data_IF_299778139586
#
_entry.id   IF_299778139586
#
_cell.length_a   1.000
_cell.length_b   1.000
_cell.length_c   1.000
_cell.angle_alpha   90.00
_cell.angle_beta   90.00
_cell.angle_gamma   90.00
#
_symmetry.space_group_name_H-M   'P 1'
#
loop_
_entity.id
_entity.type
_entity.pdbx_description
1 polymer ?
#
# COMPACT_ATOMS: atom_id res chain seq x y z
N UNK A 1 3.05 -0.68 22.67
CA UNK A 1 3.93 -1.93 22.53
C UNK A 1 4.50 -2.13 23.89
N UNK A 2 3.44 -2.51 25.33
CA UNK A 2 3.55 -2.50 26.59
C UNK A 2 3.13 -4.13 27.17
N UNK A 3 3.59 -4.97 25.92
CA UNK A 3 3.53 -6.53 26.53
C UNK A 3 4.99 -6.54 27.40
N UNK A 4 5.31 -7.30 28.51
CA UNK A 4 6.42 -7.66 28.72
C UNK A 4 7.40 -8.56 27.99
N UNK A 5 6.90 -9.03 26.26
CA UNK A 5 7.65 -9.58 25.57
C UNK A 5 8.28 -8.61 24.67
N UNK A 6 7.91 -7.29 24.70
CA UNK A 6 8.39 -5.99 23.78
C UNK A 6 10.15 -5.99 24.12
N UNK A 7 10.73 -5.29 23.15
CA UNK A 7 12.08 -5.27 23.62
C UNK A 7 12.33 -3.40 23.71
N UNK A 8 12.96 -3.05 24.22
CA UNK A 8 13.20 -1.54 24.87
C UNK A 8 13.39 -0.90 23.26
N UNK A 9 13.55 -1.67 22.04
CA UNK A 9 13.17 -0.59 20.61
C UNK A 9 11.60 -0.74 20.38
N UNK A 10 11.03 -1.72 20.49
CA UNK A 10 9.49 -1.90 20.09
C UNK A 10 8.91 -0.27 19.82
N UNK A 11 9.00 0.59 21.26
CA UNK A 11 8.06 1.70 21.15
C UNK A 11 8.31 2.32 20.02
N UNK A 12 9.75 2.35 19.46
CA UNK A 12 10.17 3.57 18.96
C UNK A 12 9.75 2.98 16.90
N UNK A 13 9.62 1.12 17.06
CA UNK A 13 9.45 1.11 15.97
C UNK A 13 7.76 1.13 15.76
N UNK A 14 7.12 0.67 16.70
CA UNK A 14 5.63 0.25 16.67
C UNK A 14 5.07 1.04 17.41
N UNK A 15 5.69 2.17 17.14
CA UNK A 15 4.85 4.13 17.73
C UNK A 15 3.79 4.27 17.11
N UNK A 16 2.89 3.57 16.49
CA UNK A 16 1.61 3.64 15.83
C UNK A 16 0.64 2.59 16.69
N UNK A 17 1.07 2.24 17.53
CA UNK A 17 0.23 0.94 18.30
C UNK A 17 0.57 -0.69 17.39
N UNK A 18 0.18 -1.61 18.88
CA UNK A 18 0.13 -3.15 18.62
C UNK A 18 -0.64 -3.23 17.20
N UNK A 19 -0.64 -3.93 16.29
CA UNK A 19 -1.03 -4.52 14.90
C UNK A 19 -1.34 -3.45 13.82
N UNK A 20 -0.61 -2.13 14.54
CA UNK A 20 -0.59 -1.38 12.93
C UNK A 20 0.41 -1.39 12.38
N UNK A 21 0.53 -0.72 11.14
CA UNK A 21 1.61 -1.19 9.90
C UNK A 21 2.80 0.05 10.47
N UNK A 22 4.23 -0.98 10.39
CA UNK A 22 5.39 -0.23 10.55
C UNK A 22 5.76 0.82 9.31
N UNK A 23 6.74 1.41 9.52
CA UNK A 23 6.96 2.62 8.41
C UNK A 23 8.03 1.35 7.70
N UNK A 24 8.57 0.47 7.89
CA UNK A 24 9.39 -0.88 7.25
C UNK A 24 8.05 -1.37 6.41
N UNK A 25 6.90 -2.06 7.31
CA UNK A 25 5.82 -2.51 6.46
C UNK A 25 5.59 -1.98 5.45
N UNK A 26 5.34 -0.02 5.23
CA UNK A 26 4.56 1.02 4.15
C UNK A 26 5.72 0.97 3.15
N UNK A 27 7.03 0.76 3.63
CA UNK A 27 8.28 0.66 2.58
C UNK A 27 8.13 -0.43 1.51
N UNK A 28 7.63 -1.89 2.49
CA UNK A 28 8.24 -2.67 1.84
C UNK A 28 6.45 -3.02 0.73
N UNK A 29 5.52 -2.16 0.98
CA UNK A 29 4.10 -2.52 0.19
C UNK A 29 4.64 -1.61 -1.00
N UNK A 30 5.23 -0.57 -0.63
CA UNK A 30 5.47 0.33 -1.71
C UNK A 30 6.77 -0.39 -2.90
N UNK A 31 8.00 -0.95 -2.50
CA UNK A 31 8.49 -1.75 -3.47
C UNK A 31 8.16 -3.34 -4.00
N UNK A 32 6.79 -3.77 -3.22
CA UNK A 32 6.46 -4.63 -3.82
C UNK A 32 5.24 -4.15 -4.92
N UNK A 33 4.78 -2.48 -4.81
CA UNK A 33 4.02 -1.85 -6.21
C UNK A 33 4.76 -1.84 -7.25
N UNK A 34 6.21 -1.18 -6.65
CA UNK A 34 7.14 -0.96 -8.19
C UNK A 34 7.61 -1.80 -9.02
N UNK A 35 7.32 -3.28 -8.14
CA UNK A 35 8.23 -5.04 -8.88
C UNK A 35 6.74 -5.14 -10.02
N UNK A 36 5.35 -4.60 -9.58
CA UNK A 36 3.92 -4.94 -10.15
C UNK A 36 3.65 -3.95 -11.28
N UNK A 37 4.49 -2.79 -11.01
CA UNK A 37 4.47 -2.06 -12.37
C UNK A 37 5.28 -2.19 -13.34
N UNK A 38 6.20 -2.52 -12.74
CA UNK A 38 7.44 -3.46 -14.37
C UNK A 38 6.96 -4.15 -15.12
N UNK A 39 6.54 -5.11 -14.38
CA UNK A 39 5.48 -6.58 -14.90
C UNK A 39 4.36 -6.56 -15.19
N UNK A 40 3.73 -5.39 -15.15
CA UNK A 40 1.94 -5.57 -15.62
C UNK A 40 1.72 -3.95 -15.83
N UNK A 41 2.65 -3.09 -15.75
CA UNK A 41 2.00 -1.31 -15.92
C UNK A 41 2.86 -1.32 -17.50
N UNK A 42 4.21 -1.22 -16.90
CA UNK A 42 5.56 -1.02 -18.12
C UNK A 42 5.04 -2.05 -19.17
N UNK A 43 4.54 -2.85 -19.26
CA UNK A 43 4.47 -3.86 -20.15
C UNK A 43 3.48 -3.48 -21.11
N UNK A 44 2.59 -2.37 -20.61
CA UNK A 44 1.17 -2.39 -21.13
C UNK A 44 0.31 -3.85 -20.81
N UNK A 45 -0.02 -4.51 -20.08
CA UNK A 45 -1.01 -5.81 -19.50
C UNK A 45 -2.13 -4.59 -18.74
N UNK A 46 -1.75 -3.58 -17.63
CA UNK A 46 -3.00 -2.76 -17.30
C UNK A 46 -2.15 -1.37 -17.67
N UNK A 47 -3.35 -0.14 -18.03
CA UNK A 47 -3.00 0.46 -18.12
C UNK A 47 -2.60 1.74 -17.00
N UNK A 48 -1.47 2.36 -17.22
CA UNK A 48 -0.80 3.22 -16.18
C UNK A 48 -1.93 4.40 -15.61
N UNK A 49 -3.09 4.50 -15.83
CA UNK A 49 -3.55 5.31 -16.05
C UNK A 49 -5.00 5.48 -14.94
N UNK A 50 -4.80 3.61 -14.11
CA UNK A 50 -5.78 3.18 -13.27
C UNK A 50 -7.20 3.52 -14.19
N UNK A 51 -7.42 1.85 -15.03
CA UNK A 51 -8.86 1.70 -15.27
C UNK A 51 -9.84 0.38 -14.72
N UNK A 52 -10.77 1.57 -14.22
CA UNK A 52 -11.81 0.58 -13.21
C UNK A 52 -12.38 -0.80 -14.13
N UNK A 53 -11.96 -1.19 -15.09
CA UNK A 53 -12.58 -2.10 -15.76
C UNK A 53 -11.42 -2.97 -15.51
N UNK A 54 -10.12 -2.75 -15.46
CA UNK A 54 -9.07 -3.70 -15.54
C UNK A 54 -8.77 -3.98 -14.50
N UNK A 55 -8.35 -3.19 -13.14
CA UNK A 55 -8.19 -3.00 -12.17
C UNK A 55 -8.96 -2.69 -10.78
N UNK A 56 -9.39 -3.79 -10.18
CA UNK A 56 -10.43 -3.88 -8.91
C UNK A 56 -9.56 -3.98 -7.39
N UNK A 57 -9.46 -2.93 -6.39
CA UNK A 57 -8.46 -2.80 -5.29
C UNK A 57 -9.28 -3.27 -4.42
N UNK A 58 -8.95 -4.34 -3.47
CA UNK A 58 -10.25 -4.92 -2.22
C UNK A 58 -9.29 -5.53 -0.98
N UNK A 59 -9.53 -4.70 0.42
CA UNK A 59 -8.09 -4.92 1.07
C UNK A 59 -9.69 -4.96 2.49
N UNK A 60 -9.06 -5.79 3.75
CA UNK A 60 -9.72 -5.70 4.83
C UNK A 60 -9.68 -4.13 5.19
N UNK A 61 -11.22 -4.57 6.45
CA UNK A 61 -11.15 -2.74 6.57
C UNK A 61 -10.17 -2.54 8.05
N UNK A 62 -9.11 -3.63 8.44
CA UNK A 62 -8.46 -2.86 9.63
C UNK A 62 -7.53 -1.90 8.85
N UNK A 63 -7.31 -0.81 9.79
CA UNK A 63 -5.70 0.27 9.23
C UNK A 63 -4.56 -0.42 8.85
N UNK A 64 -4.38 -1.53 8.31
CA UNK A 64 -2.88 -2.01 8.58
C UNK A 64 -2.71 -2.63 6.96
N UNK A 65 -3.75 -3.31 7.08
CA UNK A 65 -4.02 -3.01 5.24
C UNK A 65 -4.69 -2.53 4.17
N UNK A 66 -5.25 -1.19 5.00
CA UNK A 66 -5.63 -0.33 4.00
C UNK A 66 -4.46 0.32 3.86
N UNK A 67 -3.61 0.59 4.46
CA UNK A 67 -2.39 1.73 4.48
C UNK A 67 -1.30 0.42 3.22
N UNK A 68 -1.00 -0.47 3.25
CA UNK A 68 -0.34 -1.43 2.87
C UNK A 68 -0.92 -1.51 1.63
N UNK A 69 -2.62 -1.34 0.85
CA UNK A 69 -3.00 -1.28 -0.28
C UNK A 69 -2.54 0.52 -0.86
N UNK A 70 -3.26 1.26 -0.15
CA UNK A 70 -2.75 2.57 -0.72
C UNK A 70 -1.43 2.63 -0.68
N UNK A 71 -0.23 2.37 0.15
CA UNK A 71 1.20 2.22 -0.39
C UNK A 71 1.40 1.27 -1.55
N UNK A 72 1.22 0.41 -1.57
CA UNK A 72 1.29 -0.71 -2.72
C UNK A 72 0.47 -0.07 -4.12
N UNK A 73 -0.56 0.44 -4.27
CA UNK A 73 -0.96 1.18 -5.30
C UNK A 73 -0.43 2.26 -5.58
N UNK A 74 -0.27 3.43 -4.70
CA UNK A 74 0.83 4.81 -4.99
C UNK A 74 1.67 4.05 -6.27
N UNK A 75 2.80 3.01 -5.87
CA UNK A 75 4.02 2.86 -6.17
C UNK A 75 3.37 2.44 -7.78
N UNK A 76 2.48 1.46 -7.78
CA UNK A 76 2.15 0.87 -8.84
C UNK A 76 1.44 1.68 -9.84
N UNK A 77 0.76 2.30 -9.44
CA UNK A 77 0.12 3.59 -10.73
C UNK A 77 0.89 4.86 -11.06
N UNK A 78 1.09 5.32 -12.17
CA UNK A 78 1.75 6.74 -12.24
C UNK A 78 0.79 8.16 -11.85
N UNK A 79 1.59 9.31 -11.78
CA UNK A 79 1.20 10.52 -11.95
C UNK A 79 0.01 10.66 -13.18
N UNK A 80 -0.99 10.91 -12.83
CA UNK A 80 -1.57 11.83 -13.98
C UNK A 80 -0.61 13.08 -14.57
N UNK A 81 -0.81 13.54 -16.20
CA UNK A 81 -0.13 14.60 -17.00
C UNK A 81 0.00 15.56 -16.35
N UNK A 82 -0.73 15.89 -15.19
CA UNK A 82 -0.64 17.23 -14.60
C UNK A 82 0.32 17.10 -13.08
N UNK A 83 1.07 15.17 -12.72
CA UNK A 83 1.60 15.14 -11.63
C UNK A 83 1.16 14.96 -10.58
N UNK A 84 -0.67 14.98 -10.63
CA UNK A 84 -1.44 14.51 -9.41
C UNK A 84 -1.16 12.67 -9.25
N UNK A 85 -0.81 11.95 -8.10
CA UNK A 85 -1.16 11.17 -7.73
C UNK A 85 -2.90 10.37 -8.38
N UNK A 86 -2.43 9.12 -9.07
CA UNK A 86 -3.40 8.33 -9.33
C UNK A 86 -3.68 7.58 -7.65
N UNK A 87 -4.92 7.98 -7.33
CA UNK A 87 -5.52 7.31 -6.02
C UNK A 87 -6.80 6.07 -6.27
N UNK A 88 -6.46 4.62 -6.64
CA UNK A 88 -7.30 3.85 -6.74
C UNK A 88 -8.31 3.39 -5.29
N UNK A 89 -9.48 3.96 -5.70
CA UNK A 89 -10.46 3.15 -5.04
C UNK A 89 -9.70 2.07 -4.23
N UNK A 90 -10.31 1.81 -2.69
CA UNK A 90 -9.79 0.58 -1.55
C UNK A 90 -11.19 0.62 -1.62
N UNK A 91 -11.61 -0.58 -1.98
CA UNK A 91 -12.97 -1.15 -0.94
C UNK A 91 -12.74 -2.49 0.15
N UNK A 92 -13.21 -2.29 1.13
CA UNK A 92 -13.56 -3.29 2.14
C UNK A 92 -14.72 -4.06 1.61
N UNK A 93 -14.94 -5.26 2.47
CA UNK A 93 -15.71 -5.97 2.56
C UNK A 93 -16.40 -5.44 4.27
N UNK A 94 -17.59 -5.51 4.22
CA UNK A 94 -17.94 -5.71 5.73
C UNK A 94 -18.38 -6.82 6.12
#
# INVERSE_FOLDING_TARGET
ATSGWATPQSPQILFRGNGELTDDGIDNAFAQGKDFKERYVNTGFIDKRFLPTEVFVRSSSVNRCLMSAASFTNALFKKTPKDHAVVPPIYTKD
#
